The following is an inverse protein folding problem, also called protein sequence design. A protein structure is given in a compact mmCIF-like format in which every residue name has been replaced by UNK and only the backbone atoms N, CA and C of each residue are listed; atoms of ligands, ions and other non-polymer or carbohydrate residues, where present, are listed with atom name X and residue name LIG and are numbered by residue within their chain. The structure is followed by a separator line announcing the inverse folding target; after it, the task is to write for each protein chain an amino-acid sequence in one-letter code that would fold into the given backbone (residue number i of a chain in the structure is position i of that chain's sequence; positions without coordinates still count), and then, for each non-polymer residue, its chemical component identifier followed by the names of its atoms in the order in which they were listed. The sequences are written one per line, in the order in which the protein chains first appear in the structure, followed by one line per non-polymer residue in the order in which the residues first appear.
data_IF_328611149855
#
_entry.id   IF_328611149855
#
_cell.length_a   1.000
_cell.length_b   1.000
_cell.length_c   1.000
_cell.angle_alpha   90.00
_cell.angle_beta   90.00
_cell.angle_gamma   90.00
#
_symmetry.space_group_name_H-M   'P 1'
#
loop_
_entity.id
_entity.type
_entity.pdbx_description
1 polymer ?
#
# COMPACT_ATOMS: atom_id res chain seq x y z
N UNK A 1 3.05 -16.55 36.28
CA UNK A 1 3.29 -16.53 34.87
C UNK A 1 2.86 -17.25 33.68
N UNK A 2 2.14 -17.18 33.50
CA UNK A 2 1.06 -17.82 32.54
C UNK A 2 0.62 -17.11 31.59
N UNK A 3 1.16 -15.39 31.34
CA UNK A 3 0.53 -14.50 30.90
C UNK A 3 1.49 -14.44 29.09
N UNK A 4 2.09 -14.61 29.29
CA UNK A 4 3.26 -14.87 28.02
C UNK A 4 3.21 -15.17 26.91
N UNK A 5 2.26 -16.87 27.25
CA UNK A 5 2.36 -17.61 26.01
C UNK A 5 1.29 -16.97 25.01
N UNK A 6 0.07 -16.90 24.85
CA UNK A 6 -1.03 -15.78 24.05
C UNK A 6 -0.63 -15.26 23.56
N UNK A 7 0.15 -14.06 24.20
CA UNK A 7 0.40 -12.50 23.44
C UNK A 7 1.58 -13.04 22.15
N UNK A 8 2.20 -13.97 22.81
CA UNK A 8 3.21 -14.07 21.73
C UNK A 8 2.77 -14.67 20.02
N UNK A 9 2.03 -15.72 20.24
CA UNK A 9 1.24 -16.16 19.39
C UNK A 9 0.16 -14.94 18.40
N UNK A 10 -0.75 -14.45 19.34
CA UNK A 10 -0.99 -13.80 18.49
C UNK A 10 -0.49 -12.67 17.78
N UNK A 11 0.61 -12.24 17.93
CA UNK A 11 1.37 -11.23 17.60
C UNK A 11 2.24 -12.06 16.67
N UNK A 12 2.57 -13.29 16.67
CA UNK A 12 2.95 -13.71 14.89
C UNK A 12 1.88 -14.14 14.18
N UNK A 13 0.78 -14.31 14.34
CA UNK A 13 -0.04 -14.44 13.67
C UNK A 13 -0.44 -13.37 12.89
N UNK A 14 -0.51 -12.37 13.61
CA UNK A 14 -0.64 -10.91 13.05
C UNK A 14 0.61 -10.22 12.14
N UNK A 15 1.65 -10.76 12.36
CA UNK A 15 3.19 -10.43 11.73
C UNK A 15 2.82 -11.48 10.42
N UNK A 16 2.14 -12.41 10.52
CA UNK A 16 1.89 -13.54 9.17
C UNK A 16 0.95 -12.76 8.78
N UNK A 17 0.01 -12.16 8.74
CA UNK A 17 -1.15 -11.62 8.24
C UNK A 17 -0.92 -10.25 7.65
N UNK A 18 -0.04 -9.50 8.13
CA UNK A 18 0.69 -8.15 7.65
C UNK A 18 1.28 -8.82 6.57
N UNK A 19 2.36 -9.62 6.39
CA UNK A 19 2.38 -9.89 4.74
C UNK A 19 1.36 -10.81 3.78
N UNK A 20 0.57 -11.62 4.41
CA UNK A 20 -0.38 -11.79 3.87
C UNK A 20 -1.21 -10.67 3.00
N UNK A 21 -1.34 -9.65 3.89
CA UNK A 21 -1.74 -8.31 3.22
C UNK A 21 -1.31 -7.62 1.94
N UNK A 22 0.42 -7.74 2.05
CA UNK A 22 1.02 -6.90 1.46
C UNK A 22 0.79 -7.79 -0.06
N UNK A 23 0.89 -9.34 -0.04
CA UNK A 23 0.59 -10.19 -1.38
C UNK A 23 -0.74 -9.83 -1.74
N UNK A 24 -1.60 -9.82 -1.44
CA UNK A 24 -3.16 -9.66 -1.35
C UNK A 24 -3.17 -8.08 -2.11
N UNK A 25 -2.97 -7.05 -1.50
CA UNK A 25 -3.19 -6.11 -1.91
C UNK A 25 -2.38 -5.69 -2.96
N UNK A 26 -0.93 -6.70 -3.48
CA UNK A 26 -0.46 -6.78 -4.93
C UNK A 26 -1.16 -7.12 -5.93
N UNK A 27 -2.02 -8.36 -5.61
CA UNK A 27 -2.76 -8.92 -6.35
C UNK A 27 -4.02 -7.88 -6.59
N UNK A 28 -4.37 -7.35 -5.89
CA UNK A 28 -5.35 -6.23 -6.50
C UNK A 28 -5.10 -5.06 -7.08
N UNK A 29 -3.60 -4.78 -7.07
CA UNK A 29 -3.08 -3.69 -7.68
C UNK A 29 -3.02 -4.29 -9.15
N UNK A 30 -2.34 -5.29 -9.08
CA UNK A 30 -2.28 -6.19 -10.90
C UNK A 30 -3.78 -6.49 -11.03
N UNK A 31 -4.75 -6.54 -10.65
CA UNK A 31 -6.65 -6.78 -10.93
C UNK A 31 -6.85 -5.51 -11.42
N UNK A 32 -6.41 -4.32 -10.92
CA UNK A 32 -6.54 -2.89 -11.33
C UNK A 32 -6.21 -2.12 -12.61
N UNK A 33 -4.75 -2.52 -12.35
CA UNK A 33 -4.15 -2.59 -13.64
C UNK A 33 -5.04 -3.00 -15.05
N UNK A 34 -5.40 -4.53 -14.62
CA UNK A 34 -6.26 -5.07 -16.05
C UNK A 34 -7.69 -4.49 -15.99
N UNK A 35 -8.11 -4.31 -15.30
CA UNK A 35 -9.25 -3.31 -15.82
C UNK A 35 -9.05 -1.53 -16.17
N UNK A 36 -7.92 -1.21 -15.72
CA UNK A 36 -7.79 0.02 -16.45
C UNK A 36 -7.05 -0.25 -18.22
N UNK A 37 -6.62 -1.29 -18.26
CA UNK A 37 -6.20 -1.63 -19.54
C UNK A 37 -7.29 -2.00 -20.17
N UNK A 38 -8.40 -2.68 -19.76
CA UNK A 38 -9.73 -3.25 -20.31
C UNK A 38 -10.38 -1.82 -20.81
N UNK A 39 -10.80 -0.41 -19.54
CA UNK A 39 -11.67 0.77 -19.81
C UNK A 39 -10.92 1.55 -20.76
N UNK A 40 -9.59 1.08 -21.07
CA UNK A 40 -8.61 1.90 -21.45
C UNK A 40 -8.46 1.66 -23.13
N UNK A 41 -8.73 0.35 -23.52
CA UNK A 41 -8.77 -0.18 -24.96
C UNK A 41 -10.27 0.04 -25.18
N UNK A 42 -11.07 0.10 -24.22
CA UNK A 42 -12.91 0.49 -24.69
C UNK A 42 -12.91 2.16 -25.15
N UNK A 43 -12.03 2.86 -24.81
CA UNK A 43 -12.44 3.90 -25.14
C UNK A 43 -11.69 4.81 -25.85
N UNK A 44 -10.29 3.83 -26.21
CA UNK A 44 -9.32 4.22 -27.02
C UNK A 44 -9.22 3.86 -28.06
N UNK A 45 -9.46 2.52 -28.21
CA UNK A 45 -9.53 1.44 -29.20
C UNK A 45 -8.20 0.85 -28.70
N UNK A 46 -7.53 -0.12 -29.23
CA UNK A 46 -6.55 -1.55 -29.05
C UNK A 46 -5.39 -0.46 -29.48
N UNK A 47 -5.81 0.02 -30.36
CA UNK A 47 -4.39 0.58 -31.29
C UNK A 47 -3.61 1.41 -30.36
N UNK A 48 -4.49 2.13 -29.36
CA UNK A 48 -4.08 3.10 -28.67
C UNK A 48 -2.92 3.02 -27.40
N UNK A 49 -4.04 1.78 -26.82
CA UNK A 49 -3.53 0.62 -26.34
C UNK A 49 -1.98 0.13 -26.44
N UNK A 50 -1.83 -0.47 -27.89
CA UNK A 50 -0.79 -1.01 -27.93
C UNK A 50 0.35 0.07 -28.04
N UNK A 51 0.15 1.69 -28.85
CA UNK A 51 1.27 2.32 -29.14
C UNK A 51 1.76 3.09 -27.37
N UNK A 52 0.61 2.99 -26.15
CA UNK A 52 1.06 2.78 -24.81
C UNK A 52 2.41 1.74 -24.47
N UNK A 53 1.91 0.47 -24.97
CA UNK A 53 2.47 -0.76 -24.56
C UNK A 53 4.21 -0.47 -25.02
N UNK A 54 4.37 -0.16 -26.78
CA UNK A 54 5.58 0.05 -27.10
C UNK A 54 6.69 1.08 -26.74
N UNK A 55 5.59 2.05 -25.68
CA UNK A 55 6.36 3.25 -25.79
C UNK A 55 7.24 2.83 -23.94
N UNK A 56 6.23 1.94 -23.48
CA UNK A 56 6.66 1.33 -22.16
C UNK A 56 7.84 0.61 -22.28
N UNK A 57 7.70 -0.53 -23.49
CA UNK A 57 9.10 -1.15 -24.02
C UNK A 57 10.27 -0.89 -24.38
N UNK A 58 10.33 0.72 -24.59
CA UNK A 58 11.66 1.82 -25.19
C UNK A 58 12.15 1.88 -23.64
N UNK A 59 11.75 1.59 -22.36
CA UNK A 59 12.31 2.01 -20.89
C UNK A 59 12.92 0.54 -20.87
N UNK A 60 14.25 0.67 -20.39
CA UNK A 60 15.40 -0.20 -19.59
C UNK A 60 14.96 -1.06 -18.58
N UNK A 61 14.38 -1.86 -18.24
CA UNK A 61 14.07 -2.32 -16.67
C UNK A 61 15.63 -2.54 -16.05
N UNK A 62 15.83 -1.61 -15.35
CA UNK A 62 17.29 -2.32 -14.62
C UNK A 62 16.87 -3.32 -13.23
N UNK A 63 17.09 -4.64 -13.12
CA UNK A 63 16.84 -5.36 -12.75
C UNK A 63 17.76 -5.35 -11.22
N UNK A 64 16.40 -4.77 -9.98
CA UNK A 64 17.45 -4.78 -8.63
C UNK A 64 18.45 -5.65 -8.26
N UNK A 65 20.17 -4.93 -7.95
CA UNK A 65 20.82 -5.61 -7.35
C UNK A 65 20.39 -6.40 -6.29
N UNK A 66 21.19 -6.98 -5.58
CA UNK A 66 21.33 -7.77 -3.86
C UNK A 66 21.13 -6.66 -2.87
N UNK A 67 21.95 -5.20 -3.37
CA UNK A 67 22.34 -4.20 -2.50
C UNK A 67 21.13 -3.71 -2.43
N UNK A 68 20.64 -2.80 -3.76
CA UNK A 68 19.12 -2.16 -3.60
C UNK A 68 18.44 -2.90 -3.04
N UNK A 69 18.15 -4.59 -2.99
CA UNK A 69 17.04 -4.69 -2.14
C UNK A 69 17.01 -4.21 -0.34
N UNK A 70 18.39 -4.65 -0.31
CA UNK A 70 18.93 -4.52 1.20
C UNK A 70 18.32 -2.89 1.30
N UNK A 71 19.04 -1.91 0.76
CA UNK A 71 18.74 -0.64 0.89
C UNK A 71 17.56 0.17 0.99
N UNK A 72 16.83 -0.60 0.15
CA UNK A 72 15.45 0.04 -0.13
C UNK A 72 14.41 -0.95 0.96
N UNK A 73 14.65 -2.08 1.35
CA UNK A 73 14.44 -2.61 1.94
C UNK A 73 14.42 -1.74 3.23
N UNK A 74 15.69 -1.58 3.94
CA UNK A 74 15.86 -0.59 5.01
C UNK A 74 15.31 0.81 4.69
N UNK A 75 15.08 1.19 3.97
CA UNK A 75 14.51 2.68 3.78
C UNK A 75 12.93 2.59 3.88
N UNK A 76 12.70 1.07 3.23
CA UNK A 76 11.07 1.09 2.92
C UNK A 76 10.79 0.96 4.49
N UNK A 77 11.03 -0.15 5.14
CA UNK A 77 10.36 0.02 7.04
C UNK A 77 10.74 1.23 7.62
N UNK A 78 11.97 1.48 7.63
CA UNK A 78 12.41 2.65 9.07
C UNK A 78 12.63 4.05 8.50
N UNK A 79 12.05 4.50 6.59
CA UNK A 79 12.03 5.98 6.67
C UNK A 79 10.54 5.83 6.36
N UNK A 80 10.14 5.24 5.45
CA UNK A 80 9.06 5.09 4.47
C UNK A 80 7.20 4.99 5.53
N UNK A 81 7.70 3.54 5.29
CA UNK A 81 6.57 3.20 6.05
C UNK A 81 6.60 3.82 7.73
N UNK A 82 7.47 3.75 8.14
CA UNK A 82 7.71 4.50 9.82
C UNK A 82 6.89 5.64 10.25
N UNK A 83 7.56 6.54 8.96
CA UNK A 83 6.87 8.21 9.07
C UNK A 83 5.71 8.05 8.74
N UNK A 84 5.52 7.15 7.81
CA UNK A 84 4.15 7.42 6.80
C UNK A 84 2.72 6.80 8.14
N UNK A 85 3.29 5.75 8.78
CA UNK A 85 2.11 5.14 9.50
C UNK A 85 2.08 5.66 10.84
N UNK A 86 3.12 6.30 11.40
CA UNK A 86 3.50 6.85 12.30
C UNK A 86 2.12 9.04 12.38
N UNK A 87 2.22 9.10 11.04
CA UNK A 87 1.73 10.08 10.51
C UNK A 87 -0.15 10.00 10.64
N UNK A 88 -0.07 9.01 9.46
CA UNK A 88 -1.63 8.70 9.65
C UNK A 88 -2.12 7.74 10.25
N UNK A 89 -1.64 7.09 10.84
CA UNK A 89 -2.41 6.31 11.80
C UNK A 89 -2.10 6.63 13.75
N UNK A 90 -1.38 7.07 14.00
CA UNK A 90 -0.40 7.14 15.07
C UNK A 90 -1.26 8.77 15.34
N UNK A 91 -1.09 9.59 14.68
CA UNK A 91 -1.39 10.89 14.82
C UNK A 91 -3.13 11.17 14.09
N UNK A 92 -2.96 10.87 12.66
CA UNK A 92 -4.00 11.60 12.36
C UNK A 92 -5.59 10.54 12.46
N UNK A 93 -5.61 9.75 12.48
CA UNK A 93 -6.42 8.53 12.29
C UNK A 93 -7.17 9.03 14.40
N UNK A 94 -6.38 9.18 14.59
CA UNK A 94 -6.65 9.48 16.76
C UNK A 94 -7.29 10.85 16.78
N UNK A 95 -7.24 12.19 15.98
CA UNK A 95 -7.18 13.48 16.10
C UNK A 95 -8.35 13.92 14.95
N UNK A 96 -8.51 13.38 13.87
CA UNK A 96 -9.40 13.40 12.59
C UNK A 96 -10.66 13.65 12.32
N UNK A 97 -11.09 12.52 13.28
CA UNK A 97 -12.50 11.80 13.14
C UNK A 97 -13.56 11.82 14.75
N UNK A 98 -14.41 12.40 14.35
CA UNK A 98 -15.17 12.05 16.00
C UNK A 98 -15.31 10.54 16.56
N UNK A 99 -14.93 9.47 15.92
CA UNK A 99 -14.94 8.30 16.30
C UNK A 99 -13.85 7.61 15.47
N UNK A 100 -13.44 5.90 15.89
CA UNK A 100 -12.60 5.50 15.01
C UNK A 100 -12.87 5.22 13.37
N UNK A 101 -13.81 4.93 13.30
CA UNK A 101 -14.34 4.75 11.87
C UNK A 101 -14.16 6.13 11.20
N UNK A 102 -14.97 7.10 11.75
CA UNK A 102 -14.35 8.35 11.25
C UNK A 102 -13.52 9.11 11.09
N UNK A 103 -12.49 8.50 11.86
CA UNK A 103 -10.51 8.65 11.61
C UNK A 103 -10.32 7.96 10.94
N UNK A 104 -10.55 7.09 10.35
CA UNK A 104 -10.03 5.72 9.64
C UNK A 104 -10.53 6.14 8.01
N UNK A 105 -11.85 6.38 7.46
CA UNK A 105 -12.06 7.25 6.52
C UNK A 105 -11.54 8.39 6.28
N UNK A 106 -10.96 9.13 7.26
CA UNK A 106 -10.51 10.70 7.09
C UNK A 106 -8.80 9.99 6.70
N UNK A 107 -8.42 9.81 7.21
CA UNK A 107 -7.12 8.99 7.22
C UNK A 107 -6.72 8.55 6.21
N UNK A 108 -7.65 7.62 5.83
CA UNK A 108 -7.31 6.27 4.09
C UNK A 108 -7.69 7.86 2.95
N UNK A 109 -8.76 8.75 3.10
CA UNK A 109 -8.52 9.59 2.14
C UNK A 109 -7.52 10.41 2.07
N UNK A 110 -6.84 10.77 3.02
CA UNK A 110 -5.51 11.84 3.06
C UNK A 110 -4.77 10.75 2.58
N UNK A 111 -4.65 9.58 3.12
CA UNK A 111 -3.59 8.64 2.37
C UNK A 111 -3.46 8.78 0.82
N UNK A 112 -4.72 8.13 0.34
CA UNK A 112 -5.08 8.29 -0.78
C UNK A 112 -4.80 9.52 -1.70
N UNK A 113 -5.01 10.74 -1.24
CA UNK A 113 -4.59 12.18 -1.85
C UNK A 113 -3.05 12.76 -1.63
N UNK A 114 -2.66 11.96 -0.74
CA UNK A 114 -0.99 11.97 -0.30
C UNK A 114 -0.32 11.23 -1.79
N UNK A 115 -0.60 9.90 -1.55
CA UNK A 115 -0.28 9.02 -3.23
C UNK A 115 -0.71 9.47 -4.69
N UNK A 116 -1.27 10.39 -4.69
CA UNK A 116 -2.25 10.79 -5.68
C UNK A 116 -1.18 12.26 -6.12
N UNK A 117 -0.82 13.50 -5.37
CA UNK A 117 0.52 14.38 -5.79
C UNK A 117 1.60 14.14 -6.78
N UNK A 118 1.90 13.07 -6.84
CA UNK A 118 2.56 12.26 -7.91
C UNK A 118 2.06 12.06 -9.27
N UNK A 119 0.51 11.77 -9.54
CA UNK A 119 -0.09 11.25 -10.48
C UNK A 119 -0.36 12.65 -11.51
N UNK A 120 0.05 12.85 -12.81
CA UNK A 120 -0.35 13.67 -13.73
C UNK A 120 -1.24 13.13 -14.72
N UNK A 121 -1.68 12.05 -14.60
CA UNK A 121 -2.66 11.31 -15.74
C UNK A 121 -4.08 11.19 -15.01
N UNK A 122 -5.51 11.80 -15.24
CA UNK A 122 -6.84 12.36 -14.86
C UNK A 122 -7.20 10.32 -14.77
N UNK A 123 -6.92 9.95 -15.72
CA UNK A 123 -7.55 8.53 -16.06
C UNK A 123 -6.49 7.69 -14.96
N UNK A 124 -5.17 7.64 -14.51
CA UNK A 124 -4.87 7.23 -13.63
C UNK A 124 -5.24 7.22 -12.33
N UNK A 125 -5.62 8.47 -11.85
CA UNK A 125 -6.04 8.98 -11.21
C UNK A 125 -7.21 8.22 -10.67
N UNK A 126 -8.44 8.09 -11.39
CA UNK A 126 -9.55 6.98 -11.24
C UNK A 126 -9.59 5.74 -10.87
N UNK A 127 -8.34 4.99 -11.18
CA UNK A 127 -8.22 3.60 -10.36
C UNK A 127 -7.15 3.98 -9.30
N UNK A 128 -6.38 4.58 -9.01
CA UNK A 128 -5.25 5.14 -7.73
C UNK A 128 -6.33 5.59 -6.96
N UNK A 129 -7.26 6.07 -7.13
CA UNK A 129 -8.05 6.88 -5.75
C UNK A 129 -8.41 5.48 -5.02
N UNK A 130 -9.17 4.74 -5.78
CA UNK A 130 -10.20 3.61 -4.63
C UNK A 130 -8.77 2.56 -4.16
N UNK A 131 -8.09 2.39 -4.86
CA UNK A 131 -6.45 1.42 -4.94
C UNK A 131 -6.15 2.03 -3.50
N UNK A 132 -5.10 3.22 -2.97
CA UNK A 132 -4.83 3.62 -2.10
C UNK A 132 -5.70 4.07 -0.92
N UNK A 133 -7.13 4.26 -0.98
CA UNK A 133 -8.08 4.71 0.31
C UNK A 133 -8.17 3.09 0.51
N UNK A 134 -8.54 1.98 -0.75
CA UNK A 134 -8.83 0.71 0.41
C UNK A 134 -6.94 0.70 1.05
N UNK A 135 -6.06 0.79 0.76
CA UNK A 135 -4.42 0.63 1.19
C UNK A 135 -5.15 1.73 2.86
N UNK A 136 -5.35 2.80 3.17
CA UNK A 136 -5.19 3.38 3.79
C UNK A 136 -6.82 2.66 4.69
N UNK A 137 -7.96 1.94 4.43
CA UNK A 137 -8.50 1.69 5.57
C UNK A 137 -7.94 0.17 6.10
N UNK A 138 -7.36 -0.41 4.96
CA UNK A 138 -6.55 -1.99 5.40
C UNK A 138 -5.66 -1.58 6.51
N UNK A 139 -4.68 -0.66 6.54
CA UNK A 139 -3.49 -0.20 7.62
C UNK A 139 -4.36 0.45 8.75
N UNK A 140 -5.44 1.04 8.52
CA UNK A 140 -6.04 2.03 9.76
C UNK A 140 -6.65 0.76 10.17
N UNK A 141 -7.39 -0.64 9.47
CA UNK A 141 -7.75 -1.54 10.11
C UNK A 141 -6.96 -2.25 11.11
N UNK A 142 -5.77 -2.71 10.68
CA UNK A 142 -4.99 -3.73 11.24
C UNK A 142 -4.22 -3.00 12.39
N UNK A 143 -4.25 -1.33 12.10
CA UNK A 143 -3.36 -0.52 13.76
C UNK A 143 -4.25 -0.91 14.53
N UNK A 144 -5.84 -1.03 14.14
CA UNK A 144 -7.02 -1.09 15.44
C UNK A 144 -6.55 -2.39 15.71
N UNK A 145 -6.89 -3.52 15.14
CA UNK A 145 -7.24 -4.66 15.70
C UNK A 145 -6.04 -5.21 16.49
N UNK A 146 -4.51 -4.59 16.44
CA UNK A 146 -3.82 -4.81 16.97
C UNK A 146 -3.64 -4.19 18.17
N UNK A 147 -4.60 -3.67 18.50
CA UNK A 147 -4.32 -2.79 19.85
C UNK A 147 -3.89 -1.06 19.71
N UNK A 148 -3.71 -0.53 18.52
CA UNK A 148 -2.99 0.44 18.04
C UNK A 148 -1.71 0.62 18.39
N UNK A 149 -1.04 -0.85 17.87
CA UNK A 149 0.51 -1.15 17.70
C UNK A 149 0.70 -1.25 16.39
N UNK A 150 1.83 -0.17 16.27
CA UNK A 150 2.08 0.90 14.64
C UNK A 150 3.41 -0.24 13.96
N UNK A 151 3.73 -1.50 14.63
CA UNK A 151 4.63 -2.79 14.13
C UNK A 151 3.93 -3.10 13.09
N UNK A 152 2.74 -3.85 12.91
CA UNK A 152 1.77 -4.26 12.28
C UNK A 152 1.63 -3.54 11.12
N UNK A 153 0.78 -2.32 11.24
CA UNK A 153 0.74 -1.15 9.52
C UNK A 153 2.45 -1.53 8.93
N UNK A 154 3.33 -1.20 9.75
CA UNK A 154 5.05 -0.53 9.54
C UNK A 154 5.22 -2.03 8.39
N UNK A 155 5.24 -3.26 9.01
CA UNK A 155 5.29 -4.55 8.35
C UNK A 155 4.82 -4.84 7.12
N UNK A 156 3.41 -4.27 7.09
CA UNK A 156 2.93 -4.56 5.93
C UNK A 156 3.15 -3.40 4.72
N UNK A 157 3.16 -2.23 5.30
CA UNK A 157 3.65 -1.05 4.21
C UNK A 157 4.79 -1.58 4.03
N UNK A 158 5.63 -1.70 5.12
CA UNK A 158 7.22 -1.84 4.49
C UNK A 158 7.39 -2.89 3.14
N UNK A 159 6.89 -4.26 3.65
CA UNK A 159 6.87 -5.48 2.96
C UNK A 159 6.50 -5.33 1.52
N UNK A 160 4.84 -5.00 1.37
CA UNK A 160 4.15 -4.19 0.26
C UNK A 160 5.30 -3.23 -0.57
N UNK A 161 5.91 -2.80 -0.30
CA UNK A 161 6.55 -1.64 -1.19
C UNK A 161 8.30 -2.67 -1.75
N UNK A 162 8.60 -3.20 -0.39
CA UNK A 162 9.66 -4.63 -0.76
C UNK A 162 9.51 -5.22 -2.00
N UNK A 163 8.18 -5.78 -1.91
CA UNK A 163 7.76 -6.86 -2.99
C UNK A 163 7.37 -5.94 -4.14
N UNK A 164 7.12 -4.61 -3.99
CA UNK A 164 6.48 -4.09 -5.61
C UNK A 164 7.74 -3.53 -5.86
N UNK A 165 9.16 -3.46 -5.51
CA UNK A 165 10.50 -3.63 -6.04
C UNK A 165 11.21 -4.94 -6.92
N UNK A 166 10.40 -6.00 -6.25
CA UNK A 166 11.38 -7.06 -6.50
C UNK A 166 9.95 -7.84 -8.06
N UNK A 167 8.83 -7.04 -8.10
CA UNK A 167 8.39 -7.17 -9.52
C UNK A 167 8.81 -6.36 -10.74
#
# INVERSE_FOLDING_TARGET
MLWKSGQGKKNAFLSLASVGISFGMLILGSMLIRLQEIVFSAVFGEAALQQARDNLNQFVIVQPSFMDVVIFGATSFLVIALNEELFFRAFLLRVAGPSRVGGSLISASLFAAYHLVTSMSVYSIVFMVPYYFSWGLVLSAEYLASGEQLVFPILTHGSFNLLLLML
#
